data_IF_480259342927
#
_entry.id   IF_480259342927
#
_cell.length_a   1.000
_cell.length_b   1.000
_cell.length_c   1.000
_cell.angle_alpha   90.00
_cell.angle_beta   90.00
_cell.angle_gamma   90.00
#
_symmetry.space_group_name_H-M   'P 1'
#
loop_
_entity.id
_entity.type
_entity.pdbx_description
1 polymer ?
#
# COMPACT_ATOMS: atom_id res chain seq x y z
N UNK A 1 17.95 8.12 -6.65
CA UNK A 1 16.41 8.40 -6.56
C UNK A 1 16.52 9.51 -5.93
N UNK A 2 15.16 10.27 -6.38
CA UNK A 2 14.74 11.75 -5.30
C UNK A 2 13.41 10.99 -4.51
N UNK A 3 13.63 11.44 -2.90
CA UNK A 3 12.27 11.05 -2.15
C UNK A 3 11.68 11.88 -2.23
N UNK A 4 11.76 13.49 -2.90
CA UNK A 4 11.47 14.61 -2.72
C UNK A 4 9.62 13.76 -3.68
N UNK A 5 9.72 12.78 -4.64
CA UNK A 5 8.57 12.77 -4.89
C UNK A 5 7.72 11.96 -4.45
N UNK A 6 7.91 11.34 -3.29
CA UNK A 6 6.66 11.27 -2.14
C UNK A 6 5.77 12.23 -1.89
N UNK A 7 6.12 13.66 -1.96
CA UNK A 7 5.28 14.60 -1.70
C UNK A 7 4.80 14.49 -2.92
N UNK A 8 4.65 14.26 -3.98
CA UNK A 8 3.62 14.18 -5.38
C UNK A 8 3.00 13.35 -5.30
N UNK A 9 3.83 11.90 -5.13
CA UNK A 9 2.69 10.84 -4.96
C UNK A 9 1.67 10.77 -4.03
N UNK A 10 1.97 11.44 -3.13
CA UNK A 10 0.75 11.89 -1.81
C UNK A 10 -0.41 13.20 -2.07
N UNK A 11 -0.05 13.56 -3.19
CA UNK A 11 -0.61 14.10 -4.23
C UNK A 11 -1.85 13.59 -5.02
N UNK A 12 -1.19 13.11 -5.46
CA UNK A 12 -1.79 11.76 -6.21
C UNK A 12 -2.42 11.06 -5.47
N UNK A 13 -2.03 10.07 -4.87
CA UNK A 13 -2.82 9.67 -3.21
C UNK A 13 -4.46 10.02 -3.36
N UNK A 14 -4.81 11.17 -2.83
CA UNK A 14 -5.18 11.97 -2.57
C UNK A 14 -6.50 12.63 -3.80
N UNK A 15 -5.98 13.13 -4.93
CA UNK A 15 -6.35 13.73 -5.71
C UNK A 15 -7.15 13.11 -7.15
N UNK A 16 -6.45 11.87 -7.52
CA UNK A 16 -6.87 11.01 -8.98
C UNK A 16 -8.07 10.48 -8.49
N UNK A 17 -8.71 10.29 -9.63
CA UNK A 17 -9.45 9.00 -10.44
C UNK A 17 -9.00 8.09 -10.83
N UNK A 18 -7.86 7.79 -11.15
CA UNK A 18 -7.02 6.67 -11.94
C UNK A 18 -6.35 6.20 -10.82
N UNK A 19 -6.42 5.19 -9.51
CA UNK A 19 -5.45 4.63 -8.93
C UNK A 19 -4.75 3.42 -9.47
N UNK A 20 -4.39 3.48 -10.93
CA UNK A 20 -3.18 2.48 -10.96
C UNK A 20 -2.35 3.26 -11.71
N UNK A 21 -2.52 5.03 -12.16
CA UNK A 21 -1.80 6.27 -12.30
C UNK A 21 -0.46 5.90 -10.51
N UNK A 22 -1.39 6.23 -9.71
CA UNK A 22 -0.80 6.23 -8.71
C UNK A 22 0.21 5.19 -8.24
N UNK A 23 -0.03 3.86 -8.59
CA UNK A 23 0.92 3.00 -8.49
C UNK A 23 1.82 2.58 -9.62
N UNK A 24 1.82 3.28 -10.69
CA UNK A 24 2.48 3.32 -12.09
C UNK A 24 3.66 4.23 -11.52
N UNK A 25 3.29 5.30 -11.04
CA UNK A 25 4.19 6.49 -10.73
C UNK A 25 5.08 6.00 -9.50
N UNK A 26 4.90 5.36 -8.72
CA UNK A 26 5.35 4.48 -7.43
C UNK A 26 6.01 3.47 -7.99
N UNK A 27 5.76 2.49 -9.06
CA UNK A 27 6.88 1.66 -9.86
C UNK A 27 8.20 2.29 -10.67
N UNK A 28 7.42 3.37 -11.26
CA UNK A 28 9.25 4.54 -11.92
C UNK A 28 9.74 4.98 -11.33
N UNK A 29 9.36 5.26 -9.97
CA UNK A 29 10.44 6.12 -8.99
C UNK A 29 10.73 5.46 -8.08
N UNK A 30 9.54 4.46 -7.65
CA UNK A 30 10.03 3.72 -6.72
C UNK A 30 10.21 2.15 -6.42
N UNK A 31 9.22 1.60 -6.57
CA UNK A 31 8.89 0.17 -6.20
C UNK A 31 9.35 -0.75 -6.81
N UNK A 32 10.81 -1.12 -7.14
CA UNK A 32 12.28 -1.97 -7.36
C UNK A 32 13.34 -1.64 -7.39
N UNK A 33 13.87 -0.21 -6.60
CA UNK A 33 14.70 0.29 -6.06
C UNK A 33 15.67 -0.34 -5.27
N UNK A 34 16.24 -1.00 -5.06
CA UNK A 34 17.20 -1.07 -3.92
C UNK A 34 17.52 0.06 -2.85
N UNK A 35 17.72 1.24 -3.48
CA UNK A 35 18.04 2.05 -2.02
C UNK A 35 16.87 2.54 -2.06
N UNK A 36 15.76 2.77 -2.18
CA UNK A 36 13.92 2.61 -2.01
C UNK A 36 14.24 1.82 -0.98
N UNK A 37 14.26 0.58 -1.00
CA UNK A 37 13.74 -0.70 -0.29
C UNK A 37 14.82 -0.53 0.97
N UNK A 38 15.87 0.06 1.25
CA UNK A 38 16.83 0.46 2.44
C UNK A 38 16.60 1.60 2.78
N UNK A 39 15.95 2.44 2.43
CA UNK A 39 15.30 4.26 3.19
C UNK A 39 13.88 4.06 3.81
N UNK A 40 13.44 2.72 3.97
CA UNK A 40 12.51 1.95 4.33
C UNK A 40 12.77 1.46 6.12
N UNK A 41 12.05 1.76 7.02
CA UNK A 41 11.99 0.60 8.18
C UNK A 41 11.08 -0.09 8.42
N UNK A 42 11.58 -0.76 8.80
CA UNK A 42 10.81 -2.32 9.14
C UNK A 42 9.43 -2.13 10.03
N UNK A 43 8.41 -1.89 10.37
CA UNK A 43 7.67 -1.40 11.39
C UNK A 43 6.17 -2.25 11.35
N UNK A 44 5.21 -2.21 12.36
CA UNK A 44 4.19 -2.20 12.76
C UNK A 44 2.89 -1.09 12.97
N UNK A 45 1.77 -1.21 12.31
CA UNK A 45 0.61 -0.14 12.09
C UNK A 45 -0.54 -0.34 12.08
N UNK A 46 -0.92 -0.71 13.70
CA UNK A 46 -2.29 -1.57 14.00
C UNK A 46 -3.64 -1.47 12.99
N UNK A 47 -3.83 0.14 12.65
CA UNK A 47 -4.64 0.53 12.16
C UNK A 47 -4.75 -0.07 10.56
N UNK A 48 -3.53 -0.10 10.04
CA UNK A 48 -3.65 -0.77 8.64
C UNK A 48 -3.66 -2.24 8.78
N UNK A 49 -2.98 -3.04 9.65
CA UNK A 49 -3.47 -4.31 9.94
C UNK A 49 -4.86 -4.46 9.90
N UNK A 50 -5.59 -4.06 10.72
CA UNK A 50 -7.24 -4.07 10.95
C UNK A 50 -7.81 -3.72 9.28
N UNK A 51 -7.46 -2.81 8.71
CA UNK A 51 -8.09 -2.46 7.27
C UNK A 51 -7.85 -3.30 6.52
N UNK A 52 -6.30 -4.04 6.18
CA UNK A 52 -5.76 -5.31 5.75
C UNK A 52 -6.82 -6.41 6.13
N UNK A 53 -6.99 -6.74 7.39
CA UNK A 53 -7.51 -7.92 8.17
C UNK A 53 -9.64 -7.61 7.41
N UNK A 54 -10.02 -6.40 7.72
CA UNK A 54 -11.21 -6.20 7.08
C UNK A 54 -11.44 -6.45 5.72
N UNK A 55 -10.30 -5.74 4.88
CA UNK A 55 -10.11 -6.23 3.38
C UNK A 55 -10.09 -7.61 3.16
N UNK A 56 -10.01 -8.86 3.85
CA UNK A 56 -9.70 -9.85 3.99
C UNK A 56 -10.77 -10.62 4.04
N UNK A 57 -11.57 -10.20 4.99
CA UNK A 57 -12.91 -10.37 5.33
C UNK A 57 -14.15 -10.11 4.15
N UNK A 58 -13.43 -9.46 3.69
CA UNK A 58 -14.91 -8.69 2.22
C UNK A 58 -14.34 -9.55 1.17
N UNK A 59 -13.07 -10.04 1.32
CA UNK A 59 -13.00 -9.84 -0.12
C UNK A 59 -12.80 -11.65 -0.23
N UNK A 60 -13.16 -12.89 0.72
CA UNK A 60 -13.29 -14.18 0.85
C UNK A 60 -13.16 -14.88 2.02
N UNK A 61 -13.67 -15.40 2.56
CA UNK A 61 -14.13 -16.53 3.69
C UNK A 61 -13.53 -16.34 4.88
N UNK A 62 -13.85 -16.17 6.18
CA UNK A 62 -13.22 -15.30 7.81
C UNK A 62 -12.10 -16.01 7.90
N UNK A 63 -11.50 -17.08 7.64
CA UNK A 63 -10.43 -18.06 7.55
C UNK A 63 -9.06 -17.09 7.06
N UNK A 64 -9.23 -16.75 6.09
CA UNK A 64 -8.22 -14.96 5.57
C UNK A 64 -8.09 -14.34 6.48
N UNK A 65 -8.47 -13.70 7.50
CA UNK A 65 -8.49 -12.94 8.76
C UNK A 65 -7.10 -12.58 8.93
N UNK A 66 -5.78 -13.74 9.07
CA UNK A 66 -4.62 -13.39 9.51
C UNK A 66 -3.89 -13.38 8.40
N UNK A 67 -3.46 -12.01 7.87
CA UNK A 67 -1.94 -11.63 6.97
C UNK A 67 -0.92 -11.21 8.22
N UNK A 68 0.17 -11.55 7.73
CA UNK A 68 1.30 -11.01 8.29
C UNK A 68 1.64 -9.58 7.41
N UNK A 69 1.49 -8.56 8.16
CA UNK A 69 1.46 -7.42 7.38
C UNK A 69 2.97 -7.37 6.77
N UNK A 70 3.64 -7.17 6.07
CA UNK A 70 4.70 -6.37 5.69
C UNK A 70 4.76 -5.20 5.38
N UNK A 71 5.38 -4.68 6.50
CA UNK A 71 5.06 -2.82 6.38
C UNK A 71 6.49 -2.57 6.34
N UNK A 72 6.74 -1.44 5.65
CA UNK A 72 7.77 -0.40 5.83
C UNK A 72 7.31 1.19 5.95
N UNK A 73 8.14 2.04 6.80
CA UNK A 73 7.61 3.02 7.01
C UNK A 73 9.00 3.96 6.45
N UNK A 74 8.98 5.54 5.86
CA UNK A 74 9.69 6.81 5.77
C UNK A 74 8.95 7.48 6.57
N UNK A 75 9.93 7.62 8.04
CA UNK A 75 9.30 8.38 8.73
C UNK A 75 9.10 9.69 8.21
N UNK A 76 10.47 10.40 7.58
CA UNK A 76 9.84 12.09 6.99
C UNK A 76 9.07 12.43 6.29
N UNK A 77 8.55 11.37 5.45
CA UNK A 77 7.58 11.47 4.49
C UNK A 77 5.90 11.01 4.80
N UNK A 78 6.29 10.88 6.33
CA UNK A 78 4.91 9.92 7.04
C UNK A 78 4.27 8.60 6.06
N UNK A 79 5.45 8.38 5.19
CA UNK A 79 4.96 7.17 4.18
C UNK A 79 4.92 5.92 4.44
N UNK A 80 4.18 4.97 4.81
CA UNK A 80 4.23 3.43 4.58
C UNK A 80 3.67 2.69 3.22
N UNK A 81 4.32 1.38 3.39
CA UNK A 81 4.30 0.86 2.24
C UNK A 81 4.52 -0.69 2.65
N UNK A 82 3.57 -1.44 2.04
CA UNK A 82 3.71 -2.76 2.80
C UNK A 82 2.89 -3.73 1.50
N UNK A 83 3.42 -5.40 1.53
CA UNK A 83 2.28 -6.54 1.32
C UNK A 83 2.04 -7.05 1.84
N UNK A 84 0.71 -8.30 1.68
CA UNK A 84 0.37 -9.35 2.26
C UNK A 84 0.11 -10.12 1.22
N UNK A 85 -0.25 -11.35 1.73
CA UNK A 85 -0.90 -12.45 0.98
C UNK A 85 -2.25 -12.81 1.59
N UNK A 86 -3.07 -12.50 1.47
CA UNK A 86 -4.91 -12.88 1.30
C UNK A 86 -5.74 -14.09 1.28
N UNK A 87 -5.94 -14.92 1.52
CA UNK A 87 -6.71 -15.86 0.58
C UNK A 87 -5.78 -16.53 -0.99
N UNK A 88 -4.83 -16.36 -0.85
CA UNK A 88 -3.80 -16.56 -1.86
C UNK A 88 -3.50 -15.27 -3.10
N UNK A 89 -4.35 -14.60 -2.34
CA UNK A 89 -4.26 -13.45 -3.56
C UNK A 89 -3.52 -12.19 -2.66
N UNK A 90 -2.11 -11.50 -3.61
CA UNK A 90 -1.20 -10.75 -3.12
C UNK A 90 -2.31 -9.05 -2.98
N UNK A 91 -1.75 -8.48 -1.56
CA UNK A 91 -2.38 -6.90 -1.10
C UNK A 91 -1.30 -6.21 -0.97
N UNK A 92 -1.06 -4.87 -1.97
CA UNK A 92 -0.12 -4.16 -1.67
C UNK A 92 -0.86 -2.59 -0.92
N UNK A 93 -0.05 -2.20 -0.75
CA UNK A 93 -0.53 -0.88 0.38
C UNK A 93 0.35 0.13 0.26
N UNK A 94 -0.27 1.48 -0.51
CA UNK A 94 0.96 2.77 0.11
C UNK A 94 -0.06 3.64 1.10
N UNK A 95 0.59 4.10 1.96
CA UNK A 95 -0.25 5.53 3.13
C UNK A 95 0.40 6.39 3.06
N UNK A 96 -0.07 7.25 3.43
CA UNK A 96 0.25 8.37 3.80
C UNK A 96 -0.50 8.91 5.50
N UNK A 97 0.15 8.95 6.42
CA UNK A 97 -0.74 9.01 7.83
C UNK A 97 -0.59 10.15 7.93
N UNK A 98 0.12 11.24 7.71
CA UNK A 98 -0.24 12.46 7.59
C UNK A 98 -1.34 13.24 7.43
N UNK A 99 -1.92 12.56 5.91
CA UNK A 99 -3.51 12.94 5.49
C UNK A 99 -4.26 11.78 5.51
N UNK A 100 -3.95 10.49 6.43
CA UNK A 100 -4.79 9.58 6.29
C UNK A 100 -5.56 8.96 5.06
N UNK A 101 -4.59 8.94 4.06
CA UNK A 101 -5.44 8.10 2.76
C UNK A 101 -4.11 7.14 2.14
N UNK A 102 -4.80 6.40 2.03
CA UNK A 102 -3.97 5.07 1.18
C UNK A 102 -4.43 4.39 -0.06
N UNK A 103 -3.82 3.69 -0.43
CA UNK A 103 -4.57 2.78 -1.80
C UNK A 103 -3.71 1.50 -1.96
N UNK A 104 -5.12 0.65 -2.11
CA UNK A 104 -4.15 -1.01 -2.29
C UNK A 104 -4.36 -1.37 -3.80
N UNK A 105 -3.82 -2.30 -3.86
CA UNK A 105 -3.76 -3.10 -5.23
C UNK A 105 -3.94 -4.63 -4.98
N UNK A 106 -5.13 -5.08 -5.37
CA UNK A 106 -5.23 -6.53 -5.07
C UNK A 106 -5.01 -7.13 -6.36
N UNK A 107 -3.93 -8.09 -6.82
CA UNK A 107 -3.85 -9.24 -7.49
C UNK A 107 -4.68 -10.26 -7.77
N UNK A 108 -5.48 -10.38 -8.54
CA UNK A 108 -5.77 -11.43 -9.10
C UNK A 108 -5.70 -12.19 -9.96
N UNK A 109 -5.44 -13.49 -9.78
CA UNK A 109 -4.39 -14.38 -10.58
C UNK A 109 -5.61 -14.77 -12.12
N UNK A 110 -5.25 -14.24 -13.32
CA UNK A 110 -5.74 -14.15 -14.52
C UNK A 110 -6.60 -13.12 -14.67
N UNK A 111 -7.37 -12.33 -13.67
CA UNK A 111 -8.69 -11.37 -13.44
C UNK A 111 -7.95 -9.69 -13.69
N UNK A 112 -6.63 -10.05 -13.46
CA UNK A 112 -5.80 -8.35 -13.17
C UNK A 112 -5.84 -7.49 -11.87
N UNK A 113 -5.12 -6.20 -11.74
CA UNK A 113 -5.75 -5.60 -10.72
C UNK A 113 -6.53 -5.19 -10.19
N UNK A 114 -6.99 -4.99 -8.83
CA UNK A 114 -8.65 -3.76 -8.48
C UNK A 114 -7.79 -3.40 -7.18
N UNK A 115 -7.74 -1.92 -7.91
CA UNK A 115 -7.37 -0.85 -6.61
C UNK A 115 -8.56 -0.39 -5.58
N UNK A 116 -8.43 0.14 -4.98
CA UNK A 116 -8.99 0.97 -3.85
C UNK A 116 -8.56 2.20 -2.98
N UNK A 117 -8.79 3.31 -2.60
CA UNK A 117 -8.66 4.12 -1.93
C UNK A 117 -9.11 3.69 -0.21
N UNK A 118 -8.38 4.03 0.72
CA UNK A 118 -8.83 3.88 2.41
C UNK A 118 -8.25 5.28 2.89
N UNK A 119 -8.89 4.76 4.31
CA UNK A 119 -8.63 5.97 5.39
C UNK A 119 -8.84 4.95 6.94
N UNK A 120 -7.79 5.60 7.50
CA UNK A 120 -7.56 4.78 8.67
C UNK A 120 -7.88 5.28 10.05
#
# INVERSE_FOLDING_TARGET
MNLEKLNALKQKVVDTQDLAEVWNDFFDHFGQRPEFIQSGQRTQHPKLQQMVESLGKEMANPAAASAELLLSEIPQYHFYHGACFLSGKMVSLLYFSDVNVGITAVGTFGNGTTFSRFSC
#
